data_IF_846714797270
#
_entry.id   IF_846714797270
#
_cell.length_a   1.000
_cell.length_b   1.000
_cell.length_c   1.000
_cell.angle_alpha   90.00
_cell.angle_beta   90.00
_cell.angle_gamma   90.00
#
_symmetry.space_group_name_H-M   'P 1'
#
loop_
_entity.id
_entity.type
_entity.pdbx_description
1 polymer ?
#
# COMPACT_ATOMS: atom_id res chain seq x y z
N UNK A 1 -17.98 -23.69 -52.22
CA UNK A 1 -19.31 -24.12 -51.80
C UNK A 1 -18.35 -25.13 -50.74
N UNK A 2 -18.94 -25.30 -49.19
CA UNK A 2 -19.20 -26.36 -48.39
C UNK A 2 -17.91 -27.04 -47.69
N UNK A 3 -18.08 -26.45 -46.45
CA UNK A 3 -18.00 -27.04 -45.36
C UNK A 3 -18.27 -28.39 -44.54
N UNK A 4 -17.34 -29.15 -44.08
CA UNK A 4 -18.41 -29.85 -42.81
C UNK A 4 -17.45 -29.95 -41.60
N UNK A 5 -17.63 -29.88 -40.70
CA UNK A 5 -17.15 -30.41 -38.89
C UNK A 5 -17.15 -32.09 -39.10
N UNK A 6 -16.75 -32.34 -37.98
CA UNK A 6 -17.55 -33.68 -37.21
C UNK A 6 -17.82 -32.75 -35.91
N UNK A 7 -19.36 -33.81 -35.31
CA UNK A 7 -20.18 -33.05 -34.33
C UNK A 7 -19.45 -34.72 -33.12
N UNK A 8 -19.50 -34.22 -31.91
CA UNK A 8 -20.32 -35.29 -31.12
C UNK A 8 -19.40 -36.79 -30.64
N UNK A 9 -19.23 -36.69 -29.49
CA UNK A 9 -19.32 -38.26 -28.75
C UNK A 9 -19.97 -38.05 -27.58
N UNK A 10 -21.46 -38.34 -26.73
CA UNK A 10 -21.93 -38.22 -25.99
C UNK A 10 -21.46 -39.93 -25.21
N UNK A 11 -21.44 -39.64 -23.74
CA UNK A 11 -21.92 -40.89 -23.04
C UNK A 11 -21.03 -41.71 -21.94
N UNK A 12 -21.81 -42.03 -21.21
CA UNK A 12 -21.60 -43.04 -19.57
C UNK A 12 -20.76 -42.19 -18.41
N UNK A 13 -20.50 -42.08 -17.70
CA UNK A 13 -22.34 -42.39 -16.38
C UNK A 13 -22.30 -42.03 -15.11
N UNK A 14 -23.22 -41.19 -14.68
CA UNK A 14 -23.30 -41.70 -13.18
C UNK A 14 -23.16 -42.23 -11.99
N UNK A 15 -23.09 -42.32 -11.25
CA UNK A 15 -22.99 -43.02 -9.99
C UNK A 15 -23.24 -42.14 -8.48
N UNK A 16 -23.82 -41.54 -8.18
CA UNK A 16 -24.54 -40.88 -7.02
C UNK A 16 -24.64 -42.16 -5.69
N UNK A 17 -24.61 -41.77 -4.92
CA UNK A 17 -25.19 -42.32 -3.74
C UNK A 17 -25.35 -41.08 -2.17
N UNK A 18 -26.43 -41.78 -2.22
CA UNK A 18 -27.35 -40.96 -1.24
C UNK A 18 -27.24 -40.70 0.52
N UNK A 19 -27.94 -39.88 1.27
CA UNK A 19 -27.57 -39.65 2.86
C UNK A 19 -28.33 -40.64 3.65
N UNK A 20 -27.56 -40.10 4.96
CA UNK A 20 -28.41 -39.29 5.96
C UNK A 20 -28.22 -38.62 6.63
N UNK A 21 -28.67 -37.34 6.92
CA UNK A 21 -29.37 -36.47 7.94
C UNK A 21 -28.19 -36.31 9.43
N UNK A 22 -27.89 -35.25 10.26
CA UNK A 22 -28.08 -34.93 11.49
C UNK A 22 -27.97 -33.56 11.25
N UNK A 23 -28.81 -32.86 11.93
CA UNK A 23 -29.64 -31.23 12.58
C UNK A 23 -28.75 -30.88 13.71
N UNK A 24 -28.73 -30.06 13.38
CA UNK A 24 -27.48 -29.32 14.61
C UNK A 24 -27.73 -27.88 14.52
N UNK A 25 -28.63 -26.81 14.57
CA UNK A 25 -28.13 -25.59 14.70
C UNK A 25 -27.83 -25.04 15.89
N UNK A 26 -26.89 -23.95 15.59
CA UNK A 26 -25.91 -23.51 17.04
C UNK A 26 -26.29 -21.73 16.42
N UNK A 27 -27.06 -21.35 17.55
CA UNK A 27 -27.11 -19.58 17.31
C UNK A 27 -25.77 -18.77 17.09
N UNK A 28 -25.80 -17.64 16.72
CA UNK A 28 -24.88 -16.82 16.61
C UNK A 28 -24.66 -16.27 18.15
N UNK A 29 -23.70 -16.35 19.35
CA UNK A 29 -23.71 -16.09 20.30
C UNK A 29 -22.56 -14.62 20.09
N UNK A 30 -23.95 -13.25 20.43
CA UNK A 30 -23.03 -12.11 20.98
C UNK A 30 -22.27 -11.59 21.65
N UNK A 31 -21.29 -11.43 21.99
CA UNK A 31 -19.98 -10.88 22.89
C UNK A 31 -19.83 -9.26 22.86
N UNK A 32 -20.26 -8.88 23.86
CA UNK A 32 -20.43 -7.88 24.76
C UNK A 32 -18.84 -7.45 24.85
N UNK A 33 -18.46 -6.28 24.47
CA UNK A 33 -17.08 -5.83 24.19
C UNK A 33 -16.65 -4.52 25.37
N UNK A 34 -16.13 -5.01 26.39
CA UNK A 34 -16.37 -3.51 27.18
C UNK A 34 -14.96 -2.53 26.80
N UNK A 35 -15.43 -1.42 27.35
CA UNK A 35 -14.69 0.20 26.91
C UNK A 35 -13.39 0.48 27.16
N UNK A 36 -12.51 0.78 25.35
CA UNK A 36 -10.85 1.83 25.98
C UNK A 36 -10.67 2.10 24.72
N UNK A 37 -10.02 3.52 24.79
CA UNK A 37 -10.51 4.40 23.81
C UNK A 37 -8.54 3.95 23.41
N UNK A 38 -8.41 2.99 22.36
CA UNK A 38 -6.98 2.78 22.04
C UNK A 38 -7.51 2.11 20.52
N UNK A 39 -7.51 2.34 19.52
CA UNK A 39 -7.65 2.19 17.97
C UNK A 39 -7.79 2.76 17.03
N UNK A 40 -6.44 3.40 16.76
CA UNK A 40 -5.90 3.79 15.07
C UNK A 40 -4.29 3.75 15.32
N UNK A 41 -3.90 2.42 14.84
CA UNK A 41 -2.72 1.83 14.47
C UNK A 41 -3.08 1.30 12.95
N UNK A 42 -2.17 1.59 11.98
CA UNK A 42 -2.12 1.91 10.31
C UNK A 42 -1.92 0.40 10.43
N UNK A 43 -2.22 -0.22 8.64
CA UNK A 43 -2.18 -1.56 8.23
C UNK A 43 -0.91 -1.86 7.63
N UNK A 44 -0.51 -2.79 8.95
CA UNK A 44 0.82 -3.67 8.78
C UNK A 44 0.27 -5.12 9.36
N UNK A 45 -0.65 -5.09 9.95
CA UNK A 45 -0.90 -6.32 10.77
C UNK A 45 -1.85 -7.15 10.17
N UNK A 46 -2.03 -8.46 9.95
CA UNK A 46 -3.20 -9.53 9.93
C UNK A 46 -4.04 -8.85 11.34
N UNK A 47 -5.44 -9.19 10.86
CA UNK A 47 -6.59 -9.29 12.46
C UNK A 47 -5.64 -10.70 13.28
N UNK A 48 -6.01 -10.16 14.70
CA UNK A 48 -5.50 -11.02 15.86
C UNK A 48 -7.12 -12.48 15.64
N UNK A 49 -6.14 -13.38 15.44
CA UNK A 49 -7.28 -14.65 15.58
C UNK A 49 -7.10 -14.84 17.25
N UNK A 50 -8.74 -14.49 17.53
CA UNK A 50 -8.95 -15.16 19.11
C UNK A 50 -8.50 -16.18 19.60
N UNK A 51 -7.48 -16.86 20.28
CA UNK A 51 -7.09 -17.94 20.99
C UNK A 51 -6.08 -18.42 20.72
N UNK A 52 -4.67 -17.19 20.78
CA UNK A 52 -3.43 -17.82 20.67
C UNK A 52 -2.30 -17.27 22.22
N UNK A 53 -3.47 -16.85 23.13
CA UNK A 53 -2.84 -16.59 24.14
C UNK A 53 -3.07 -17.46 25.20
N UNK A 54 -2.78 -18.44 25.02
CA UNK A 54 -2.99 -19.88 25.90
C UNK A 54 -1.99 -20.97 25.93
N UNK A 55 -0.61 -20.47 24.99
CA UNK A 55 0.27 -21.19 25.13
C UNK A 55 1.70 -21.38 25.67
N UNK A 56 0.83 -20.62 26.79
CA UNK A 56 2.29 -20.35 27.87
C UNK A 56 1.90 -21.86 29.37
N UNK A 57 2.50 -22.93 28.86
CA UNK A 57 2.51 -23.62 30.33
C UNK A 57 3.50 -22.58 31.32
N UNK A 58 3.51 -22.51 32.55
CA UNK A 58 4.21 -22.52 33.69
C UNK A 58 4.46 -20.87 34.33
N UNK A 59 3.67 -20.52 35.18
CA UNK A 59 3.82 -20.35 36.37
C UNK A 59 2.61 -19.53 37.38
N UNK A 60 2.10 -20.56 38.32
CA UNK A 60 1.70 -20.18 39.65
C UNK A 60 0.60 -18.40 39.82
N UNK A 61 -0.22 -18.53 39.54
CA UNK A 61 -1.15 -17.68 40.40
C UNK A 61 -1.88 -18.12 41.87
N UNK A 62 -1.45 -17.50 42.95
CA UNK A 62 -2.15 -17.93 44.17
C UNK A 62 -3.72 -17.81 44.03
N UNK A 63 -4.70 -18.50 44.34
CA UNK A 63 -6.14 -18.45 44.66
C UNK A 63 -6.70 -17.61 45.74
N UNK A 64 -7.93 -17.01 45.21
CA UNK A 64 -8.32 -16.61 46.55
C UNK A 64 -10.05 -16.67 46.05
N UNK A 65 -10.87 -17.32 46.35
CA UNK A 65 -11.54 -18.00 46.64
C UNK A 65 -12.82 -17.14 46.83
N UNK A 66 -13.95 -17.69 45.90
CA UNK A 66 -15.09 -16.71 45.66
C UNK A 66 -16.47 -17.19 45.58
N UNK A 67 -17.02 -16.83 47.11
CA UNK A 67 -18.22 -17.83 47.45
C UNK A 67 -19.20 -18.08 46.55
N UNK A 68 -20.56 -18.91 46.82
CA UNK A 68 -21.23 -18.93 46.30
C UNK A 68 -22.19 -18.27 45.99
N UNK A 69 -22.74 -17.47 45.12
CA UNK A 69 -24.43 -17.45 44.72
C UNK A 69 -25.57 -18.05 44.92
N UNK A 70 -26.80 -17.49 45.54
CA UNK A 70 -28.26 -17.86 45.27
C UNK A 70 -28.58 -17.20 44.54
N UNK A 71 -29.75 -18.22 43.54
CA UNK A 71 -30.41 -18.04 42.29
C UNK A 71 -31.58 -16.85 42.20
N UNK A 72 -31.58 -16.02 41.64
CA UNK A 72 -32.82 -15.54 41.33
C UNK A 72 -32.48 -15.11 39.87
N UNK A 73 -33.76 -15.17 38.76
CA UNK A 73 -34.62 -14.42 37.79
C UNK A 73 -33.76 -14.08 36.66
N UNK A 74 -33.89 -14.69 35.73
CA UNK A 74 -33.54 -14.15 34.16
C UNK A 74 -34.14 -12.57 33.66
N UNK A 75 -33.11 -12.01 33.25
CA UNK A 75 -34.02 -10.99 32.21
C UNK A 75 -32.42 -10.83 31.30
N UNK A 76 -32.90 -11.50 30.13
CA UNK A 76 -31.32 -11.34 28.73
C UNK A 76 -32.14 -9.93 28.39
N UNK A 77 -31.83 -8.30 28.76
CA UNK A 77 -31.68 -7.71 28.12
C UNK A 77 -29.87 -7.52 27.18
N UNK A 78 -30.01 -8.38 26.33
CA UNK A 78 -28.73 -7.98 25.23
C UNK A 78 -29.16 -6.25 25.16
N UNK A 79 -27.62 -5.71 25.65
CA UNK A 79 -26.88 -4.71 25.39
C UNK A 79 -27.51 -4.90 23.38
N UNK A 80 -27.90 -4.14 22.77
CA UNK A 80 -27.34 -3.96 21.45
C UNK A 80 -26.85 -2.57 21.41
N UNK A 81 -25.35 -2.37 21.19
CA UNK A 81 -24.91 -1.45 20.78
C UNK A 81 -25.48 -0.08 20.80
N UNK A 82 -25.28 1.09 21.21
CA UNK A 82 -26.27 2.65 20.26
C UNK A 82 -26.25 2.34 18.87
N UNK A 83 -27.32 2.94 18.34
CA UNK A 83 -27.04 2.73 16.76
C UNK A 83 -26.14 4.16 16.46
N UNK A 84 -25.51 4.89 17.12
CA UNK A 84 -24.56 5.44 17.02
C UNK A 84 -22.87 5.54 17.10
N UNK A 85 -23.02 3.83 17.48
CA UNK A 85 -21.77 3.13 17.94
C UNK A 85 -21.46 2.45 16.71
N UNK A 86 -22.29 1.62 16.15
CA UNK A 86 -22.25 1.20 14.84
C UNK A 86 -22.30 2.00 13.71
N UNK A 87 -22.92 3.29 13.51
CA UNK A 87 -22.85 4.53 12.43
C UNK A 87 -20.68 4.76 12.34
N UNK A 88 -20.62 4.83 13.63
CA UNK A 88 -19.08 5.24 13.70
C UNK A 88 -17.96 4.23 13.67
N UNK A 89 -18.23 3.23 13.59
CA UNK A 89 -17.81 1.99 12.94
C UNK A 89 -17.44 2.10 11.80
N UNK A 90 -19.01 1.96 10.88
CA UNK A 90 -18.58 2.21 9.45
C UNK A 90 -18.37 3.17 9.27
N UNK A 91 -17.85 4.19 9.52
CA UNK A 91 -17.76 5.79 9.16
C UNK A 91 -15.82 5.22 9.03
N UNK A 92 -15.31 4.85 10.48
CA UNK A 92 -13.89 4.62 10.01
C UNK A 92 -13.61 3.97 9.23
N UNK A 93 -14.09 2.77 8.76
CA UNK A 93 -14.10 1.80 8.23
C UNK A 93 -14.02 1.99 6.74
N UNK A 94 -15.37 2.82 6.09
CA UNK A 94 -15.21 3.48 5.10
C UNK A 94 -14.47 4.57 4.84
N UNK A 95 -13.72 5.23 5.82
CA UNK A 95 -12.60 6.11 5.33
C UNK A 95 -11.54 5.42 5.06
N UNK A 96 -11.09 4.45 6.02
CA UNK A 96 -10.04 3.61 5.79
C UNK A 96 -9.91 3.36 4.40
N UNK A 97 -10.85 2.48 3.72
CA UNK A 97 -11.08 1.79 2.73
C UNK A 97 -11.16 2.62 1.46
N UNK A 98 -12.01 3.86 1.76
CA UNK A 98 -11.80 4.88 0.87
C UNK A 98 -10.26 5.40 0.26
N UNK A 99 -9.09 5.80 1.78
CA UNK A 99 -8.05 6.09 1.54
C UNK A 99 -7.04 4.99 0.85
N UNK A 100 -7.27 3.40 1.03
CA UNK A 100 -6.53 2.64 0.24
C UNK A 100 -6.66 2.32 -0.79
N UNK A 101 -8.15 2.60 -1.39
CA UNK A 101 -8.38 2.57 -2.74
C UNK A 101 -8.15 3.56 -3.43
N UNK A 102 -8.11 4.80 -2.88
CA UNK A 102 -7.34 6.05 -3.46
C UNK A 102 -5.98 5.89 -3.76
N UNK A 103 -5.16 5.47 -2.73
CA UNK A 103 -3.58 5.16 -2.64
C UNK A 103 -3.02 4.71 -3.78
N UNK A 104 -4.17 2.89 -3.65
CA UNK A 104 -3.42 1.95 -4.57
C UNK A 104 -4.18 1.77 -6.27
N UNK A 105 -5.78 1.65 -5.94
CA UNK A 105 -6.28 1.61 -7.42
C UNK A 105 -6.42 3.10 -7.92
N UNK A 106 -6.77 4.17 -7.71
CA UNK A 106 -7.07 5.23 -8.46
C UNK A 106 -5.57 6.37 -8.78
N UNK A 107 -4.73 6.10 -7.75
CA UNK A 107 -3.19 6.45 -8.26
C UNK A 107 -2.87 5.75 -8.98
N UNK A 108 -2.89 4.48 -9.16
CA UNK A 108 -2.23 3.79 -9.35
C UNK A 108 -1.67 4.00 -11.43
N UNK A 109 -2.65 4.94 -11.78
CA UNK A 109 -2.36 5.52 -13.39
C UNK A 109 -0.97 6.60 -13.42
N UNK A 110 -1.17 7.14 -12.36
CA UNK A 110 0.13 8.05 -12.28
C UNK A 110 1.29 7.57 -11.82
N UNK A 111 1.01 6.12 -10.57
CA UNK A 111 2.72 5.60 -10.49
C UNK A 111 2.91 5.37 -11.59
N UNK A 112 2.33 4.20 -12.75
CA UNK A 112 2.69 3.70 -13.69
C UNK A 112 3.40 4.52 -14.60
N UNK A 113 2.84 5.87 -15.12
CA UNK A 113 3.34 7.05 -16.35
C UNK A 113 4.36 7.65 -15.71
N UNK A 114 4.28 7.60 -13.88
CA UNK A 114 6.04 8.20 -13.48
C UNK A 114 7.20 7.28 -13.63
N UNK A 115 6.74 5.80 -13.35
CA UNK A 115 8.04 5.15 -13.25
C UNK A 115 8.27 5.04 -14.63
N UNK A 116 7.61 5.30 -15.70
CA UNK A 116 8.00 5.21 -17.21
C UNK A 116 8.47 6.32 -17.76
N UNK A 117 8.11 7.49 -17.01
CA UNK A 117 9.10 9.34 -17.53
C UNK A 117 10.71 8.92 -16.72
N UNK A 118 10.51 8.08 -15.39
CA UNK A 118 11.76 8.01 -14.68
C UNK A 118 12.75 7.21 -15.66
N UNK A 119 12.35 6.09 -16.16
CA UNK A 119 13.45 5.43 -17.33
C UNK A 119 13.40 5.23 -18.04
N UNK A 120 12.72 6.69 -19.22
CA UNK A 120 12.73 6.85 -20.26
C UNK A 120 13.80 7.79 -20.66
N UNK A 121 15.31 7.33 -20.84
CA UNK A 121 16.43 7.98 -20.90
C UNK A 121 16.20 8.87 -22.22
N UNK A 122 15.98 8.27 -23.46
CA UNK A 122 15.44 8.84 -24.48
C UNK A 122 14.48 10.53 -24.63
N UNK A 123 13.84 10.68 -23.50
CA UNK A 123 12.89 11.41 -23.66
C UNK A 123 13.07 12.89 -24.15
N UNK A 124 12.70 13.42 -24.77
CA UNK A 124 12.70 15.09 -25.07
C UNK A 124 11.57 16.35 -24.11
N UNK A 125 10.67 15.34 -23.77
CA UNK A 125 9.26 15.83 -23.06
C UNK A 125 9.52 15.13 -21.45
N UNK A 126 10.12 15.93 -20.40
CA UNK A 126 9.68 15.36 -18.87
C UNK A 126 8.70 15.85 -18.23
N UNK A 127 7.43 16.18 -18.71
CA UNK A 127 6.13 16.11 -18.28
C UNK A 127 6.52 16.79 -16.59
N UNK A 128 6.96 17.77 -15.99
CA UNK A 128 7.39 18.35 -15.14
C UNK A 128 5.59 18.99 -14.78
N UNK A 129 4.65 19.61 -15.77
CA UNK A 129 3.30 19.97 -15.50
C UNK A 129 2.31 18.94 -15.84
N UNK A 130 1.55 18.85 -14.42
CA UNK A 130 0.24 18.06 -14.58
C UNK A 130 -0.25 17.93 -16.01
N UNK A 131 -0.96 18.78 -16.65
CA UNK A 131 -1.48 19.31 -18.06
C UNK A 131 -1.04 18.54 -18.68
N UNK A 132 0.73 18.28 -19.09
CA UNK A 132 1.63 17.19 -20.01
C UNK A 132 1.47 16.15 -19.53
N UNK A 133 1.17 15.90 -18.36
CA UNK A 133 1.29 14.12 -17.98
C UNK A 133 0.20 14.11 -18.21
N UNK A 134 -1.09 14.69 -18.17
CA UNK A 134 -2.63 14.51 -18.04
C UNK A 134 -2.72 14.19 -19.93
N UNK A 135 -1.95 14.73 -20.64
CA UNK A 135 -2.92 15.01 -21.95
C UNK A 135 -1.82 13.79 -22.84
N UNK A 136 -0.23 13.37 -22.03
CA UNK A 136 0.01 12.12 -22.41
C UNK A 136 -0.90 10.77 -21.96
N UNK A 137 -1.22 10.52 -20.71
CA UNK A 137 -1.58 9.68 -20.17
C UNK A 137 -3.26 9.56 -20.64
N UNK A 138 -4.33 10.51 -21.35
CA UNK A 138 -4.65 10.35 -22.35
C UNK A 138 -4.78 9.44 -23.84
N UNK A 139 -3.27 10.02 -24.41
CA UNK A 139 -3.00 9.55 -25.56
C UNK A 139 -2.58 8.09 -25.25
N UNK A 140 -1.97 7.23 -23.98
CA UNK A 140 -1.58 6.04 -24.10
C UNK A 140 -2.95 5.07 -23.88
N UNK A 141 -4.43 5.92 -23.15
CA UNK A 141 -5.47 5.66 -22.81
C UNK A 141 -5.89 5.51 -24.05
N UNK A 142 -5.94 6.47 -24.84
CA UNK A 142 -6.64 6.08 -26.81
C UNK A 142 -5.82 5.30 -27.28
N UNK A 143 -4.47 5.18 -27.54
CA UNK A 143 -3.89 4.18 -28.25
C UNK A 143 -3.79 2.49 -27.90
N UNK A 144 -4.03 2.36 -26.35
CA UNK A 144 -3.60 1.00 -25.81
C UNK A 144 -4.72 0.36 -24.99
N UNK A 145 -5.65 1.45 -25.02
CA UNK A 145 -6.48 1.20 -23.88
C UNK A 145 -6.52 1.74 -22.87
N UNK A 146 -7.68 1.63 -21.77
CA UNK A 146 -7.21 2.24 -20.32
C UNK A 146 -6.54 1.22 -19.31
N UNK A 147 -6.41 -0.58 -19.34
CA UNK A 147 -5.38 -0.96 -19.04
C UNK A 147 -4.21 -0.82 -19.34
N UNK A 148 -3.76 0.00 -20.09
CA UNK A 148 -2.32 0.21 -20.13
C UNK A 148 -1.73 1.09 -19.07
N UNK A 149 -2.58 1.58 -18.73
CA UNK A 149 -2.11 2.61 -17.29
C UNK A 149 -1.99 1.86 -16.17
N UNK A 150 -3.19 0.50 -16.26
CA UNK A 150 -3.21 -0.31 -14.97
C UNK A 150 -2.22 -1.50 -15.11
N UNK A 151 -1.36 -1.60 -15.65
CA UNK A 151 -0.49 -2.49 -15.70
C UNK A 151 0.43 -2.36 -14.26
N UNK A 152 0.82 -3.85 -14.17
CA UNK A 152 1.67 -4.15 -13.05
C UNK A 152 0.83 -3.96 -11.56
N UNK A 153 -0.58 -3.67 -11.84
CA UNK A 153 -1.36 -3.55 -10.29
C UNK A 153 -1.21 -4.88 -9.42
N UNK A 154 -1.11 -5.98 -9.99
CA UNK A 154 -1.31 -7.44 -9.26
C UNK A 154 0.11 -7.12 -8.55
N UNK A 155 1.11 -6.93 -9.37
CA UNK A 155 3.01 -7.33 -8.92
C UNK A 155 2.84 -6.08 -7.87
N UNK A 156 2.23 -5.12 -7.80
CA UNK A 156 2.59 -4.08 -6.48
C UNK A 156 1.67 -4.19 -5.20
N UNK A 157 0.55 -4.69 -5.22
CA UNK A 157 -0.14 -5.52 -4.29
C UNK A 157 1.04 -6.85 -3.93
N UNK A 158 1.59 -7.78 -4.54
CA UNK A 158 2.08 -8.96 -4.49
C UNK A 158 3.33 -8.33 -3.40
N UNK A 159 4.22 -7.24 -3.83
CA UNK A 159 4.99 -6.43 -3.21
C UNK A 159 4.58 -5.74 -1.98
N UNK A 160 3.61 -5.21 -1.89
CA UNK A 160 2.63 -4.84 -0.58
C UNK A 160 2.80 -6.05 0.49
N UNK A 161 2.34 -6.94 0.04
CA UNK A 161 2.08 -8.40 0.84
C UNK A 161 2.96 -8.71 1.22
N UNK A 162 4.35 -8.92 0.58
CA UNK A 162 5.61 -9.68 0.38
C UNK A 162 6.26 -8.46 1.99
N UNK A 163 6.35 -7.14 1.89
CA UNK A 163 6.84 -6.26 2.43
C UNK A 163 6.19 -6.44 4.06
N UNK A 164 4.49 -6.46 3.69
CA UNK A 164 4.00 -6.46 4.96
C UNK A 164 4.26 -8.02 5.94
N UNK A 165 3.95 -9.11 5.48
CA UNK A 165 4.58 -10.52 5.69
C UNK A 165 5.89 -10.60 6.48
N UNK A 166 6.61 -10.00 5.71
CA UNK A 166 8.04 -9.83 6.06
C UNK A 166 8.31 -9.35 7.57
N UNK A 167 7.56 -8.05 7.00
CA UNK A 167 7.87 -7.14 8.75
C UNK A 167 7.23 -7.96 10.01
N UNK A 168 5.92 -8.73 9.24
CA UNK A 168 5.50 -9.79 10.88
C UNK A 168 6.56 -10.96 10.78
N UNK A 169 6.83 -11.42 10.31
CA UNK A 169 7.78 -12.57 10.50
C UNK A 169 8.94 -12.18 11.35
N UNK A 170 9.53 -11.04 10.54
CA UNK A 170 11.07 -10.17 11.34
C UNK A 170 10.83 -10.04 12.68
N UNK A 171 9.48 -9.25 12.74
CA UNK A 171 8.62 -8.78 14.37
C UNK A 171 8.74 -9.80 15.04
N UNK A 172 8.24 -11.02 14.64
CA UNK A 172 7.90 -12.54 15.50
C UNK A 172 9.36 -12.93 15.86
N UNK A 173 10.54 -13.02 14.68
CA UNK A 173 11.81 -14.17 14.88
C UNK A 173 12.46 -13.45 15.44
N UNK A 174 13.07 -11.91 15.26
CA UNK A 174 13.27 -11.11 16.41
C UNK A 174 13.03 -9.77 17.64
N UNK A 175 13.55 -9.90 18.17
CA UNK A 175 13.41 -8.66 19.76
C UNK A 175 13.42 -7.63 19.32
N UNK A 176 13.17 -7.52 18.07
CA UNK A 176 13.36 -5.90 17.18
C UNK A 176 11.82 -5.17 17.17
N UNK A 177 11.85 -3.94 17.80
CA UNK A 177 10.34 -3.29 18.03
C UNK A 177 9.86 -2.78 16.65
N UNK A 178 8.76 -3.48 16.78
CA UNK A 178 7.49 -3.26 15.69
C UNK A 178 7.00 -2.09 15.54
N UNK A 179 6.76 -1.57 16.93
CA UNK A 179 6.07 0.02 17.02
C UNK A 179 6.83 0.93 17.55
N UNK A 180 7.05 1.99 17.05
CA UNK A 180 7.84 2.76 17.89
C UNK A 180 7.03 3.62 19.44
N UNK A 181 7.61 3.09 20.41
CA UNK A 181 6.77 3.77 21.60
C UNK A 181 6.40 5.05 21.58
N UNK A 182 5.98 6.14 22.08
CA UNK A 182 5.55 7.32 22.15
C UNK A 182 7.23 8.15 23.03
N UNK A 183 7.59 7.22 23.75
CA UNK A 183 8.98 7.71 24.70
C UNK A 183 9.95 7.40 23.89
N UNK A 184 11.04 8.38 23.57
CA UNK A 184 12.07 7.82 22.56
C UNK A 184 13.57 7.43 23.23
N UNK A 185 13.20 5.99 22.76
CA UNK A 185 14.55 4.86 22.85
C UNK A 185 15.46 4.94 21.90
N UNK A 186 16.42 5.80 21.80
CA UNK A 186 17.19 5.37 20.65
C UNK A 186 17.44 4.11 20.23
N UNK A 187 17.48 3.21 21.01
CA UNK A 187 18.17 1.77 21.32
C UNK A 187 16.86 1.12 20.34
N UNK A 188 15.77 0.92 20.28
CA UNK A 188 14.22 1.00 20.22
C UNK A 188 14.25 1.39 18.68
N UNK A 189 14.35 2.78 18.54
CA UNK A 189 14.48 3.24 17.01
C UNK A 189 15.42 2.74 16.41
N UNK A 190 16.84 2.64 16.75
CA UNK A 190 17.38 1.94 15.92
C UNK A 190 17.37 0.17 15.45
N UNK A 191 16.73 0.08 16.12
CA UNK A 191 16.41 -1.56 16.37
C UNK A 191 15.16 -1.57 15.28
N UNK A 192 14.22 -0.38 15.25
CA UNK A 192 12.98 -0.45 14.44
C UNK A 192 13.65 -0.02 13.42
N UNK A 193 14.56 0.67 13.15
CA UNK A 193 15.19 1.28 11.51
C UNK A 193 15.71 -0.07 10.95
N UNK A 194 16.63 -0.87 11.82
CA UNK A 194 17.23 -2.30 11.07
C UNK A 194 16.01 -3.22 10.95
N UNK A 195 15.06 -3.42 11.58
CA UNK A 195 13.59 -3.98 11.38
C UNK A 195 13.29 -3.66 10.13
N UNK A 196 13.13 -2.69 9.28
CA UNK A 196 12.70 -2.16 8.36
C UNK A 196 13.74 -2.26 7.24
N UNK A 197 14.70 -2.21 7.56
CA UNK A 197 15.91 -2.49 6.68
C UNK A 197 15.78 -3.86 6.05
N UNK A 198 16.30 -4.91 6.94
CA UNK A 198 15.72 -6.22 6.61
C UNK A 198 14.85 -6.32 5.86
N UNK A 199 13.33 -5.47 5.97
CA UNK A 199 12.18 -5.77 5.11
C UNK A 199 12.73 -5.88 4.05
N UNK A 200 13.11 -4.10 3.58
CA UNK A 200 13.31 -3.85 1.95
C UNK A 200 14.43 -4.77 1.60
N UNK A 201 15.47 -5.48 1.82
CA UNK A 201 16.50 -6.31 1.48
C UNK A 201 15.50 -7.60 1.07
N UNK A 202 14.12 -7.70 1.02
CA UNK A 202 13.60 -9.44 1.61
C UNK A 202 12.54 -8.97 0.35
N UNK A 203 12.34 -7.63 0.16
CA UNK A 203 11.30 -7.05 -0.52
C UNK A 203 11.92 -6.51 -2.21
N UNK A 204 12.93 -6.40 -1.96
CA UNK A 204 13.44 -5.64 -3.25
C UNK A 204 14.29 -6.90 -4.28
N UNK A 205 14.10 -7.98 -4.35
CA UNK A 205 13.73 -9.12 -5.71
C UNK A 205 12.14 -8.66 -6.44
N UNK A 206 10.85 -9.01 -5.68
CA UNK A 206 10.03 -8.48 -5.85
C UNK A 206 9.72 -7.32 -6.07
N UNK A 207 10.22 -6.18 -5.76
CA UNK A 207 9.89 -5.09 -5.98
C UNK A 207 10.59 -4.40 -7.54
N UNK A 208 11.95 -5.11 -8.29
CA UNK A 208 12.17 -5.39 -9.05
C UNK A 208 11.59 -5.43 -10.36
N UNK A 209 11.19 -7.14 -9.58
CA UNK A 209 10.12 -7.47 -10.91
C UNK A 209 8.92 -6.38 -11.13
N UNK A 210 8.06 -6.10 -9.85
CA UNK A 210 6.96 -5.62 -10.09
C UNK A 210 7.16 -3.51 -10.85
N UNK A 211 8.71 -3.29 -10.62
CA UNK A 211 8.62 -1.84 -11.25
C UNK A 211 8.79 -2.77 -13.06
N UNK A 212 9.89 -3.54 -13.56
CA UNK A 212 9.37 -3.75 -14.86
C UNK A 212 7.77 -4.09 -15.42
N UNK A 213 7.05 -4.91 -14.43
CA UNK A 213 5.48 -4.61 -15.21
C UNK A 213 5.17 -4.05 -14.95
N UNK A 214 5.68 -3.25 -14.21
CA UNK A 214 5.10 -1.20 -13.78
C UNK A 214 5.51 -0.52 -15.34
N UNK A 215 6.09 -0.70 -16.22
CA UNK A 215 7.19 0.03 -17.32
C UNK A 215 7.02 -0.69 -18.30
N UNK A 216 6.79 -1.98 -18.61
CA UNK A 216 7.01 -2.63 -19.79
C UNK A 216 5.14 -2.59 -20.17
N UNK A 217 6.08 -2.35 -21.57
CA UNK A 217 4.77 -1.63 -22.92
C UNK A 217 3.53 -3.54 -22.91
N UNK A 218 2.50 -2.86 -22.74
CA UNK A 218 1.31 -4.52 -23.13
C UNK A 218 1.21 -4.68 -24.56
N UNK A 219 1.79 -3.64 -25.20
CA UNK A 219 1.89 -4.46 -26.50
C UNK A 219 2.54 -5.55 -26.87
N UNK A 220 3.82 -5.83 -25.81
CA UNK A 220 4.95 -6.62 -26.24
C UNK A 220 4.57 -8.11 -25.13
N UNK A 221 3.61 -7.47 -24.30
CA UNK A 221 3.65 -8.73 -23.28
C UNK A 221 2.43 -9.44 -23.37
N UNK A 222 3.20 -11.16 -23.58
CA UNK A 222 1.43 -12.24 -23.49
C UNK A 222 0.96 -12.24 -22.42
N UNK A 223 0.26 -12.62 -21.98
CA UNK A 223 -0.71 -13.45 -21.06
C UNK A 223 0.43 -12.84 -19.28
N UNK A 224 -0.04 -11.83 -18.67
CA UNK A 224 0.45 -11.60 -17.72
C UNK A 224 -0.22 -12.45 -16.53
N UNK A 225 0.43 -13.23 -15.86
CA UNK A 225 0.09 -13.89 -14.36
C UNK A 225 0.16 -13.18 -13.23
N UNK A 226 -0.58 -12.92 -12.00
CA UNK A 226 -0.47 -12.17 -11.30
C UNK A 226 0.60 -13.01 -10.16
N UNK A 227 1.28 -14.18 -10.43
CA UNK A 227 2.31 -14.54 -9.71
C UNK A 227 3.47 -14.60 -10.22
N UNK A 228 3.53 -14.45 -11.41
CA UNK A 228 5.26 -13.85 -12.39
C UNK A 228 5.92 -12.67 -11.52
N UNK A 229 5.42 -12.07 -11.22
CA UNK A 229 6.54 -11.72 -9.94
C UNK A 229 6.78 -11.75 -8.79
N UNK A 230 6.30 -12.94 -8.74
CA UNK A 230 6.56 -13.93 -7.36
C UNK A 230 7.97 -14.62 -7.89
N UNK A 231 7.49 -15.11 -9.12
CA UNK A 231 8.31 -16.32 -9.83
C UNK A 231 9.78 -16.05 -10.22
N UNK A 232 9.32 -14.34 -11.12
CA UNK A 232 10.65 -14.19 -11.48
C UNK A 232 11.52 -13.42 -10.12
N UNK A 233 10.62 -12.68 -9.27
CA UNK A 233 11.60 -12.55 -7.37
C UNK A 233 12.51 -13.37 -7.62
N UNK A 234 11.81 -14.46 -6.84
CA UNK A 234 12.73 -15.68 -6.61
C UNK A 234 13.60 -16.10 -7.71
N UNK A 235 13.61 -15.88 -9.07
CA UNK A 235 14.38 -16.51 -9.92
C UNK A 235 15.44 -15.15 -10.29
N UNK A 236 15.52 -14.10 -9.42
CA UNK A 236 16.69 -12.79 -9.29
C UNK A 236 17.28 -13.14 -8.17
N UNK A 237 16.51 -13.92 -6.83
CA UNK A 237 17.18 -14.06 -5.93
C UNK A 237 17.85 -15.71 -6.31
N UNK A 238 18.17 -17.09 -6.35
CA UNK A 238 18.09 -18.30 -7.18
C UNK A 238 19.43 -17.96 -7.85
N UNK A 239 19.37 -17.01 -9.17
CA UNK A 239 19.96 -16.59 -10.25
C UNK A 239 19.82 -17.90 -11.63
N UNK A 240 18.19 -17.71 -11.44
CA UNK A 240 17.71 -18.96 -12.10
C UNK A 240 16.53 -18.02 -13.28
N UNK A 241 16.79 -18.11 -14.44
CA UNK A 241 15.90 -17.18 -15.49
C UNK A 241 16.10 -15.75 -15.72
N UNK A 242 17.24 -15.18 -15.27
CA UNK A 242 17.65 -13.99 -15.47
C UNK A 242 18.53 -13.69 -16.50
N UNK A 243 18.33 -12.97 -17.47
CA UNK A 243 19.21 -12.59 -18.90
C UNK A 243 20.44 -12.73 -18.62
N UNK A 244 21.44 -13.40 -19.10
CA UNK A 244 22.69 -13.30 -18.47
C UNK A 244 23.60 -11.95 -19.28
N UNK A 245 22.95 -11.00 -19.10
CA UNK A 245 23.37 -9.40 -19.94
C UNK A 245 24.40 -9.01 -19.25
N UNK A 246 25.51 -9.23 -19.11
CA UNK A 246 26.37 -7.85 -18.85
C UNK A 246 26.06 -6.87 -18.50
N UNK A 247 25.36 -6.26 -18.90
CA UNK A 247 24.29 -4.98 -18.29
C UNK A 247 23.73 -5.17 -16.66
N UNK A 248 22.83 -6.23 -16.86
CA UNK A 248 22.31 -6.35 -15.60
C UNK A 248 23.06 -6.27 -14.38
N UNK A 249 22.76 -5.24 -13.09
CA UNK A 249 23.66 -5.12 -12.10
C UNK A 249 23.20 -6.72 -10.81
N UNK A 250 24.21 -7.32 -10.13
CA UNK A 250 23.90 -7.86 -9.34
C UNK A 250 22.49 -7.23 -7.95
N UNK A 251 22.03 -8.26 -7.51
CA UNK A 251 20.73 -7.45 -6.50
C UNK A 251 21.53 -7.10 -5.14
N UNK A 252 23.43 -7.34 -5.03
CA UNK A 252 24.15 -6.47 -3.77
C UNK A 252 23.92 -5.14 -4.42
N UNK A 253 24.35 -4.42 -5.66
CA UNK A 253 24.75 -3.95 -5.94
C UNK A 253 23.51 -2.78 -5.96
N UNK A 254 22.49 -3.32 -6.10
CA UNK A 254 21.00 -2.48 -5.80
C UNK A 254 20.69 -2.27 -4.56
N UNK A 255 20.75 -3.16 -3.17
CA UNK A 255 20.80 -3.51 -2.05
C UNK A 255 20.70 -1.85 -1.30
N UNK A 256 21.94 -1.51 -1.51
CA UNK A 256 22.13 0.03 -1.13
C UNK A 256 20.78 1.16 -1.46
N UNK A 257 21.33 1.72 -2.51
CA UNK A 257 19.82 1.89 -3.06
C UNK A 257 18.72 1.81 -2.60
N UNK A 258 18.28 0.81 -2.86
CA UNK A 258 16.74 -0.09 -2.28
C UNK A 258 16.49 0.47 -1.03
N UNK A 259 17.67 -0.01 0.16
CA UNK A 259 17.36 -0.01 1.82
C UNK A 259 17.64 1.78 1.84
N UNK A 260 18.38 2.38 1.35
CA UNK A 260 18.78 4.02 1.60
C UNK A 260 17.47 4.62 1.42
N UNK A 261 16.89 4.39 0.23
CA UNK A 261 15.06 5.27 -0.60
C UNK A 261 14.39 5.05 0.67
N UNK A 262 13.74 3.43 1.14
CA UNK A 262 13.46 3.07 1.97
C UNK A 262 13.33 3.74 3.16
N UNK A 263 14.69 3.47 4.24
CA UNK A 263 14.54 3.96 4.80
C UNK A 263 14.59 5.32 5.22
N UNK A 264 15.31 6.46 4.21
CA UNK A 264 14.86 7.62 4.01
C UNK A 264 13.55 7.93 3.85
N UNK A 265 12.76 7.57 3.01
CA UNK A 265 11.11 7.41 2.65
C UNK A 265 10.23 7.69 4.24
N UNK A 266 9.99 6.07 4.88
CA UNK A 266 9.96 6.26 6.30
C UNK A 266 10.24 7.41 7.32
N UNK A 267 11.57 7.16 6.98
CA UNK A 267 12.25 8.60 8.09
C UNK A 267 11.63 9.92 7.87
N UNK A 268 11.17 10.70 6.43
CA UNK A 268 11.07 11.62 6.68
C UNK A 268 9.32 11.68 6.35
N UNK A 269 8.75 10.43 6.28
CA UNK A 269 7.29 10.06 5.82
C UNK A 269 6.83 10.28 7.41
N UNK A 270 7.82 9.31 8.50
CA UNK A 270 7.19 9.49 10.29
C UNK A 270 7.60 10.65 11.11
N UNK A 271 8.89 11.47 10.29
CA UNK A 271 8.86 12.48 10.99
C UNK A 271 7.70 13.57 10.69
N UNK A 272 7.55 13.87 9.17
CA UNK A 272 6.70 15.16 8.81
C UNK A 272 5.32 14.59 9.62
N UNK A 273 4.76 13.11 9.68
CA UNK A 273 3.56 13.12 9.77
C UNK A 273 3.28 13.33 11.52
N UNK A 274 4.42 13.51 12.28
CA UNK A 274 4.52 13.81 13.71
C UNK A 274 4.30 15.23 13.93
N UNK A 275 5.12 15.92 12.80
CA UNK A 275 5.15 17.07 13.13
C UNK A 275 3.61 17.96 12.71
N UNK A 276 3.47 17.67 12.17
CA UNK A 276 2.03 17.99 11.10
C UNK A 276 0.82 17.64 12.36
N UNK A 277 0.93 16.55 12.67
CA UNK A 277 -0.10 16.28 14.28
C UNK A 277 0.00 16.90 15.24
N UNK A 278 1.31 17.43 15.54
CA UNK A 278 1.74 18.38 16.87
C UNK A 278 1.02 19.65 15.69
N UNK A 279 1.39 20.14 15.21
CA UNK A 279 1.32 21.35 14.58
C UNK A 279 -0.42 21.47 14.89
N UNK A 280 -1.19 20.45 13.83
CA UNK A 280 -2.68 20.66 14.07
C UNK A 280 -3.25 20.45 15.63
N UNK A 281 -2.73 19.45 16.57
CA UNK A 281 -3.36 19.41 17.63
C UNK A 281 -2.74 20.77 18.47
N UNK A 282 -1.70 21.49 18.36
CA UNK A 282 -1.38 22.67 18.85
C UNK A 282 -2.31 23.37 18.52
N UNK A 283 -2.67 23.53 17.52
CA UNK A 283 -3.78 24.75 17.00
C UNK A 283 -5.03 24.16 17.36
N UNK A 284 -5.78 23.11 17.82
CA UNK A 284 -7.13 23.18 18.23
C UNK A 284 -6.49 23.40 19.32
N UNK A 285 -5.63 23.01 20.50
CA UNK A 285 -5.84 23.40 21.64
C UNK A 285 -5.73 24.56 22.34
N UNK A 286 -5.93 25.37 21.35
CA UNK A 286 -5.51 26.95 21.19
C UNK A 286 -7.58 27.65 21.06
N UNK A 287 -8.46 26.66 20.29
CA UNK A 287 -9.75 26.98 20.51
C UNK A 287 -10.34 27.21 21.60
N UNK A 288 -11.23 27.89 22.47
CA UNK A 288 -12.06 27.58 23.57
C UNK A 288 -13.22 27.04 23.20
N UNK A 289 -13.28 25.29 23.74
CA UNK A 289 -13.98 24.44 23.53
C UNK A 289 -15.44 24.60 24.17
N UNK A 290 -16.54 25.25 23.46
CA UNK A 290 -17.87 25.89 23.55
C UNK A 290 -18.61 24.26 23.64
N UNK A 291 -19.76 24.38 24.55
CA UNK A 291 -20.48 23.33 24.52
C UNK A 291 -20.73 22.10 24.83
N UNK A 292 -20.97 21.23 26.15
CA UNK A 292 -20.81 20.13 26.28
C UNK A 292 -21.80 19.15 25.60
N UNK A 293 -21.42 17.50 25.34
CA UNK A 293 -21.80 16.95 24.53
C UNK A 293 -23.10 15.76 24.69
N UNK A 294 -23.73 16.88 24.24
CA UNK A 294 -25.54 16.67 24.78
C UNK A 294 -25.75 15.84 23.52
N UNK A 295 -25.20 16.16 22.09
CA UNK A 295 -26.46 15.56 20.95
C UNK A 295 -25.29 14.52 20.18
N UNK A 296 -25.90 13.83 19.46
CA UNK A 296 -25.82 12.22 18.64
C UNK A 296 -24.83 12.99 17.36
N UNK A 297 -25.00 14.03 17.24
CA UNK A 297 -24.24 14.76 15.87
C UNK A 297 -22.98 15.38 16.62
N UNK A 298 -22.64 15.02 17.67
CA UNK A 298 -21.24 16.07 18.67
C UNK A 298 -20.37 14.79 18.56
N UNK A 299 -21.00 13.79 18.80
CA UNK A 299 -19.95 12.78 19.18
C UNK A 299 -19.53 12.06 17.53
N UNK A 300 -20.00 12.02 17.16
CA UNK A 300 -19.43 11.90 15.73
C UNK A 300 -18.83 12.58 15.24
N UNK A 301 -19.29 13.77 14.83
CA UNK A 301 -17.99 15.02 14.81
C UNK A 301 -16.88 15.18 15.34
N UNK A 302 -16.86 14.95 16.88
CA UNK A 302 -16.09 14.42 17.93
C UNK A 302 -14.99 13.22 16.79
N UNK A 303 -15.65 12.22 16.19
CA UNK A 303 -14.59 10.99 16.01
C UNK A 303 -14.33 11.62 14.28
N UNK A 304 -14.80 12.53 13.42
CA UNK A 304 -14.58 12.96 12.58
C UNK A 304 -13.14 14.04 12.82
N UNK A 305 -13.15 14.54 13.24
CA UNK A 305 -12.08 15.73 14.05
C UNK A 305 -11.17 14.85 14.94
N UNK A 306 -11.04 13.15 15.13
CA UNK A 306 -10.05 12.49 15.21
C UNK A 306 -9.34 11.71 14.26
N UNK A 307 -10.18 11.11 12.90
CA UNK A 307 -9.91 10.70 12.14
C UNK A 307 -8.55 11.69 10.62
N UNK A 308 -9.34 12.66 10.69
CA UNK A 308 -9.46 13.67 9.65
C UNK A 308 -7.88 14.02 9.40
N UNK A 309 -7.69 14.87 10.80
CA UNK A 309 -5.87 15.09 11.20
C UNK A 309 -5.32 14.28 11.16
N UNK A 310 -5.18 13.29 11.81
CA UNK A 310 -4.81 11.68 10.94
C UNK A 310 -4.26 11.83 9.39
N UNK A 311 -5.03 11.60 8.64
CA UNK A 311 -5.21 11.57 7.30
C UNK A 311 -4.62 12.89 6.50
N UNK A 312 -5.01 13.78 6.85
CA UNK A 312 -4.17 14.74 6.48
C UNK A 312 -2.19 14.86 7.14
N UNK A 313 -2.47 14.37 8.28
CA UNK A 313 -0.59 14.18 8.39
C UNK A 313 -0.37 13.11 7.67
N UNK A 314 -0.68 12.22 8.06
CA UNK A 314 -0.12 10.81 6.66
C UNK A 314 -0.40 11.31 5.22
N UNK A 315 -1.47 12.05 4.85
CA UNK A 315 -1.13 12.49 2.86
C UNK A 315 0.04 13.62 3.07
N UNK A 316 0.24 14.56 4.20
CA UNK A 316 1.04 15.69 4.13
C UNK A 316 2.35 14.73 4.06
N UNK A 317 2.89 13.98 4.70
CA UNK A 317 3.87 13.57 5.45
C UNK A 317 4.12 12.48 3.74
N UNK A 318 3.46 11.63 3.50
CA UNK A 318 3.56 10.58 1.88
C UNK A 318 4.37 11.85 0.69
N UNK A 319 3.12 12.81 0.80
CA UNK A 319 3.39 13.68 -0.21
C UNK A 319 4.92 14.60 -0.11
N UNK A 320 5.29 14.96 1.06
CA UNK A 320 6.62 15.51 1.08
C UNK A 320 7.91 14.74 1.02
N UNK A 321 7.53 13.24 1.43
CA UNK A 321 8.54 12.32 1.14
C UNK A 321 8.80 11.89 -0.58
N UNK A 322 7.52 12.19 -0.81
CA UNK A 322 8.27 11.88 -2.52
C UNK A 322 8.52 12.82 -3.21
N UNK A 323 8.21 14.29 -2.84
CA UNK A 323 8.77 15.49 -3.57
C UNK A 323 10.63 15.15 -3.23
N UNK A 324 11.05 15.25 -2.12
CA UNK A 324 12.25 15.17 -1.26
C UNK A 324 12.99 14.01 -1.80
N UNK A 325 12.16 12.43 -2.12
CA UNK A 325 13.24 11.40 -2.63
C UNK A 325 12.77 11.44 -4.08
N UNK A 326 12.58 11.98 -4.74
CA UNK A 326 12.08 11.90 -6.22
C UNK A 326 13.55 11.83 -7.24
N UNK A 327 14.08 12.59 -7.26
CA UNK A 327 15.92 12.74 -7.75
C UNK A 327 16.32 10.88 -7.17
N UNK A 328 16.20 10.42 -6.01
CA UNK A 328 17.16 9.15 -5.45
C UNK A 328 15.56 7.34 -6.34
N UNK A 329 14.67 7.98 -6.28
CA UNK A 329 13.64 7.49 -6.64
C UNK A 329 13.97 7.07 -7.89
N UNK A 330 13.97 8.14 -8.92
CA UNK A 330 14.56 8.02 -10.54
C UNK A 330 15.58 7.24 -10.64
N UNK A 331 17.05 7.51 -10.07
CA UNK A 331 18.13 6.76 -9.97
C UNK A 331 17.71 5.50 -9.75
N UNK A 332 17.03 5.29 -8.39
CA UNK A 332 16.46 3.74 -8.15
C UNK A 332 16.05 2.94 -9.64
N UNK A 333 15.10 3.70 -10.21
CA UNK A 333 13.84 3.12 -10.88
C UNK A 333 15.13 2.72 -12.11
N UNK A 334 15.38 2.90 -12.65
CA UNK A 334 16.92 2.94 -13.45
C UNK A 334 17.78 1.95 -13.46
N UNK A 335 18.42 1.99 -11.89
CA UNK A 335 19.50 1.28 -11.93
C UNK A 335 18.63 -0.54 -11.89
N UNK A 336 17.48 -0.37 -11.29
CA UNK A 336 16.33 -1.81 -11.39
C UNK A 336 16.57 -2.52 -12.59
N UNK A 337 16.00 -1.83 -13.31
CA UNK A 337 15.28 -1.56 -14.50
C UNK A 337 16.26 -2.16 -16.15
N UNK A 338 17.66 -1.65 -15.49
CA UNK A 338 19.35 -1.14 -16.84
C UNK A 338 19.23 -3.40 -17.04
N UNK A 339 19.63 -3.43 -18.12
CA UNK A 339 19.91 -4.75 -18.50
C UNK A 339 18.59 -6.08 -18.80
N UNK A 340 17.72 -5.73 -18.30
CA UNK A 340 16.45 -6.40 -17.99
C UNK A 340 15.77 -6.31 -19.82
N UNK A 341 16.20 -5.80 -20.94
CA UNK A 341 15.66 -5.55 -22.21
C UNK A 341 14.10 -5.34 -22.39
N UNK A 342 13.89 -4.58 -21.35
CA UNK A 342 12.15 -4.24 -20.96
C UNK A 342 12.15 -3.25 -22.24
N UNK A 343 11.08 -3.20 -22.93
CA UNK A 343 11.07 -1.76 -23.80
C UNK A 343 9.28 -1.18 -23.35
N UNK A 344 9.53 -0.34 -23.12
CA UNK A 344 8.82 0.93 -22.09
C UNK A 344 7.71 1.76 -23.72
N UNK A 345 7.32 2.21 -22.95
CA UNK A 345 6.28 2.79 -24.05
C UNK A 345 7.01 4.39 -24.28
N UNK A 346 6.63 5.29 -25.01
CA UNK A 346 6.84 6.45 -25.43
C UNK A 346 6.79 7.74 -24.46
N UNK A 347 7.21 8.05 -23.65
CA UNK A 347 6.43 9.08 -22.47
C UNK A 347 6.05 9.78 -23.52
N UNK A 348 7.18 10.92 -24.84
CA UNK A 348 6.59 12.67 -25.32
C UNK A 348 5.29 12.52 -25.94
N UNK A 349 4.76 10.85 -26.27
CA UNK A 349 3.62 11.22 -27.65
C UNK A 349 2.48 10.00 -27.52
N UNK A 350 3.04 8.82 -26.39
CA UNK A 350 2.36 7.96 -25.65
C UNK A 350 2.10 7.08 -27.06
N UNK A 351 2.22 7.23 -28.25
CA UNK A 351 1.96 6.22 -29.49
C UNK A 351 3.09 5.48 -29.61
N UNK A 352 4.51 5.76 -29.09
CA UNK A 352 5.15 4.46 -29.35
C UNK A 352 6.22 3.20 -28.56
N UNK A 353 6.56 2.70 -28.72
CA UNK A 353 7.62 1.77 -27.65
C UNK A 353 8.87 2.49 -28.12
N UNK A 354 9.75 2.30 -26.95
CA UNK A 354 11.16 2.12 -27.03
C UNK A 354 11.70 1.37 -26.11
N UNK A 355 13.22 0.90 -26.23
CA UNK A 355 13.99 -0.15 -25.19
C UNK A 355 14.61 0.39 -24.63
N UNK A 356 14.89 -0.06 -23.41
CA UNK A 356 15.54 0.71 -22.19
C UNK A 356 17.06 0.21 -22.75
N UNK A 357 17.84 0.98 -23.00
CA UNK A 357 19.47 1.02 -23.45
C UNK A 357 20.32 1.44 -22.71
N UNK A 358 20.08 1.85 -21.30
CA UNK A 358 21.04 2.12 -20.37
C UNK A 358 22.14 1.39 -19.82
N UNK A 359 23.03 1.49 -19.18
CA UNK A 359 24.24 0.90 -18.63
C UNK A 359 25.07 1.51 -17.96
N UNK A 360 24.51 1.74 -16.57
CA UNK A 360 25.54 2.25 -15.33
C UNK A 360 26.23 1.22 -14.14
N UNK A 361 27.34 1.73 -14.24
CA UNK A 361 28.12 0.76 -12.97
C UNK A 361 27.56 0.68 -11.76
N UNK A 362 27.05 1.77 -11.53
CA UNK A 362 26.24 1.69 -10.42
C UNK A 362 25.53 3.28 -9.90
N UNK A 363 24.87 3.61 -8.64
CA UNK A 363 24.26 4.68 -8.42
C UNK A 363 25.23 6.01 -8.57
N UNK A 364 26.55 6.10 -8.38
CA UNK A 364 27.46 7.43 -8.53
C UNK A 364 27.55 7.73 -9.97
N UNK A 365 27.65 6.53 -10.97
CA UNK A 365 27.60 6.46 -12.16
C UNK A 365 26.35 7.19 -12.84
N UNK A 366 25.29 6.67 -12.31
CA UNK A 366 23.82 7.09 -12.96
C UNK A 366 23.56 8.39 -12.83
N UNK A 367 23.71 8.94 -11.54
CA UNK A 367 23.68 10.17 -11.00
C UNK A 367 24.62 11.11 -11.86
N UNK A 368 25.54 10.44 -12.31
CA UNK A 368 26.33 11.78 -13.08
C UNK A 368 25.88 11.57 -14.55
N UNK A 369 25.63 10.44 -15.14
CA UNK A 369 25.12 10.18 -16.47
C UNK A 369 23.53 11.12 -16.35
N UNK A 370 22.91 10.95 -15.94
CA UNK A 370 21.60 11.97 -15.57
C UNK A 370 21.97 13.53 -15.50
N UNK A 371 22.80 13.83 -14.95
CA UNK A 371 23.16 15.47 -14.76
C UNK A 371 24.03 15.91 -15.55
N UNK A 372 24.72 15.06 -16.54
CA UNK A 372 25.88 15.04 -18.14
C UNK A 372 25.43 14.91 -19.25
N UNK A 373 24.04 14.19 -19.24
CA UNK A 373 23.24 13.90 -20.64
C UNK A 373 22.00 14.63 -20.57
N UNK A 374 21.24 14.74 -19.52
CA UNK A 374 19.65 14.96 -19.30
C UNK A 374 19.53 16.53 -18.64
N UNK A 375 20.79 17.45 -18.14
CA UNK A 375 20.90 17.90 -17.13
C UNK A 375 19.97 17.68 -15.48
N UNK A 376 19.91 18.70 -14.74
CA UNK A 376 19.34 18.34 -13.80
C UNK A 376 17.98 18.29 -13.46
N UNK A 377 16.89 18.58 -14.66
CA UNK A 377 15.87 18.24 -14.44
C UNK A 377 15.43 17.09 -15.09
N UNK A 378 16.53 15.85 -15.64
CA UNK A 378 16.34 14.43 -15.84
C UNK A 378 15.87 14.00 -14.67
N UNK A 379 16.55 14.59 -13.56
CA UNK A 379 15.68 13.48 -11.98
C UNK A 379 14.98 13.38 -11.74
N UNK A 380 13.60 14.63 -12.30
CA UNK A 380 12.38 15.13 -12.38
C UNK A 380 11.07 14.70 -13.08
N UNK A 381 11.81 13.81 -14.38
CA UNK A 381 11.00 13.10 -15.35
C UNK A 381 9.62 12.64 -14.86
N UNK A 382 8.82 13.27 -15.21
CA UNK A 382 7.63 12.51 -14.50
C UNK A 382 6.90 13.48 -13.45
N UNK A 383 7.18 14.16 -12.50
CA UNK A 383 6.71 15.17 -11.15
C UNK A 383 5.31 15.59 -11.65
N UNK A 384 4.84 15.84 -12.89
CA UNK A 384 3.14 16.05 -13.26
C UNK A 384 2.82 15.33 -12.50
N UNK A 385 3.15 13.96 -12.51
CA UNK A 385 1.92 13.17 -12.27
C UNK A 385 2.14 12.88 -10.81
N UNK A 386 2.99 13.17 -10.42
CA UNK A 386 2.82 13.53 -8.57
C UNK A 386 1.82 14.78 -8.37
N UNK A 387 1.76 16.05 -8.52
CA UNK A 387 0.92 16.63 -8.64
C UNK A 387 -0.61 16.38 -9.10
N UNK A 388 -0.81 15.97 -9.92
CA UNK A 388 -2.23 14.91 -10.14
C UNK A 388 -2.64 13.84 -9.17
N UNK A 389 -1.92 12.81 -9.11
CA UNK A 389 -1.89 11.70 -8.16
C UNK A 389 -2.64 12.37 -6.68
N UNK A 390 -1.39 13.44 -5.84
CA UNK A 390 -1.95 14.00 -4.76
C UNK A 390 -3.24 14.76 -4.75
N UNK A 391 -3.20 15.56 -5.99
CA UNK A 391 -4.67 15.99 -5.82
C UNK A 391 -5.69 15.52 -6.06
N UNK A 392 -5.78 14.10 -6.89
CA UNK A 392 -6.36 13.42 -7.00
C UNK A 392 -6.74 12.77 -5.01
N UNK A 393 -6.03 12.09 -4.70
CA UNK A 393 -6.00 12.13 -3.10
C UNK A 393 -6.88 12.94 -2.51
N UNK A 394 -6.26 14.41 -2.84
CA UNK A 394 -7.11 15.42 -1.63
C UNK A 394 -8.70 15.78 -2.28
N UNK A 395 -8.88 15.40 -3.61
CA UNK A 395 -10.56 15.61 -3.66
C UNK A 395 -10.95 14.23 -3.36
N UNK A 396 -10.57 13.05 -3.25
CA UNK A 396 -11.66 11.78 -2.80
C UNK A 396 -11.59 12.50 -1.14
N UNK A 397 -10.13 12.57 -0.59
CA UNK A 397 -10.48 12.86 1.07
C UNK A 397 -11.39 13.92 0.86
N UNK A 398 -11.44 15.45 0.97
CA UNK A 398 -12.47 16.24 0.49
C UNK A 398 -13.81 16.04 0.44
N UNK A 399 -13.98 15.13 -0.73
CA UNK A 399 -15.14 14.72 -1.03
C UNK A 399 -16.34 13.77 -0.17
N UNK A 400 -15.14 12.80 0.59
CA UNK A 400 -15.51 11.48 1.38
C UNK A 400 -15.53 12.58 2.86
N UNK A 401 -15.04 13.30 3.20
CA UNK A 401 -15.51 14.70 4.09
C UNK A 401 -17.22 15.30 3.98
N UNK A 402 -16.85 15.35 2.70
CA UNK A 402 -18.61 16.53 2.21
C UNK A 402 -19.71 15.95 2.74
N UNK A 403 -19.29 14.23 2.17
CA UNK A 403 -20.84 13.24 1.75
C UNK A 403 -21.10 12.96 3.43
N UNK A 404 -19.58 12.85 4.16
CA UNK A 404 -20.21 12.67 5.69
C UNK A 404 -20.52 13.01 6.78
N UNK A 405 -20.14 14.43 6.47
CA UNK A 405 -20.81 16.22 6.56
C UNK A 405 -22.08 15.89 6.70
N UNK A 406 -22.41 15.25 5.53
CA UNK A 406 -23.68 16.07 4.91
C UNK A 406 -24.83 14.57 5.47
N UNK A 407 -24.43 13.40 5.34
CA UNK A 407 -25.18 12.50 5.95
C UNK A 407 -25.12 12.72 7.51
N UNK A 408 -24.34 12.84 8.22
CA UNK A 408 -24.40 13.73 9.49
C UNK A 408 -26.07 14.68 10.02
N UNK A 409 -25.86 15.59 9.01
CA UNK A 409 -26.44 16.62 9.07
C UNK A 409 -27.99 16.44 8.93
N UNK A 410 -28.05 15.16 8.30
CA UNK A 410 -29.93 14.50 7.67
C UNK A 410 -30.21 13.68 8.32
N UNK A 411 -29.07 13.19 9.50
CA UNK A 411 -29.85 12.02 10.49
C UNK A 411 -30.04 12.72 11.58
#
# INVERSE_FOLDING_TARGET
MTSRRPESFEGLGYKGREDPSFSGGYSARSFNNSSGPDLQHWVTTPPDIPGSRNLHFGDHTPQFEKAPAPPEAADEAQSAAPPSEQLNRFAGFGIGLASLFTENVLAHPCIVFRRQCQVNYHARCYHLSPLTAISVMYNVTKTQGPKALWKGMGSTFVVQGVTLGTEGIISECTPLPRELSHKWNPKQVLGHLVLKGFTYVVAMPFYSASLIETVQSEIIRDNPGILDCVKEGIGRVVGMGVPHSKRLLPLWNLLFPTVLHGLLHYVISSSVQRLVLYLLRRRNSGSPKHSSPDSQADAVQSMLDAYFPELMASFAASLCADVLLFPLETVLHRLHIQGTRTIIDNTDLGCEVLPINTQYEGMRDCINAIRREEGTMGFYKGFGSIVVQYSLHAAVLQITKMIYSTLLRNA
#
